data_IF_562208173524
#
_entry.id   IF_562208173524
#
_cell.length_a   1.000
_cell.length_b   1.000
_cell.length_c   1.000
_cell.angle_alpha   90.00
_cell.angle_beta   90.00
_cell.angle_gamma   90.00
#
_symmetry.space_group_name_H-M   'P 1'
#
loop_
_entity.id
_entity.type
_entity.pdbx_description
1 polymer ?
#
# COMPACT_ATOMS: atom_id res chain seq x y z
N UNK A 1 16.51 20.75 -1.59
CA UNK A 1 16.76 19.50 -0.37
C UNK A 1 18.07 20.36 -0.05
N UNK A 2 17.89 19.68 1.44
CA UNK A 2 19.12 20.08 2.37
C UNK A 2 19.51 18.67 3.47
N UNK A 3 21.06 18.68 3.36
CA UNK A 3 21.14 17.70 4.28
C UNK A 3 21.13 18.29 5.79
N UNK A 4 21.63 17.24 6.63
CA UNK A 4 22.34 17.63 8.22
C UNK A 4 23.46 18.08 8.14
N UNK A 5 24.31 18.61 8.52
CA UNK A 5 25.41 18.95 8.63
C UNK A 5 25.89 18.24 9.94
N UNK A 6 25.40 17.21 10.34
CA UNK A 6 25.92 16.90 11.79
C UNK A 6 25.99 15.11 11.21
N UNK A 7 24.92 14.99 10.22
CA UNK A 7 25.43 13.16 10.17
C UNK A 7 24.95 13.03 8.56
N UNK A 8 24.73 13.92 8.03
CA UNK A 8 24.58 14.21 5.95
C UNK A 8 23.16 13.48 5.53
N UNK A 9 22.44 13.41 7.28
CA UNK A 9 20.84 12.26 6.30
C UNK A 9 20.10 13.39 5.98
N UNK A 10 18.97 12.81 5.17
CA UNK A 10 18.39 14.23 3.79
C UNK A 10 17.58 14.86 5.05
N UNK A 11 17.44 16.04 5.74
CA UNK A 11 16.39 16.60 6.20
C UNK A 11 14.91 16.79 5.53
N UNK A 12 13.77 16.42 6.65
CA UNK A 12 12.43 16.23 6.37
C UNK A 12 11.65 17.80 6.54
N UNK A 13 10.74 17.80 5.75
CA UNK A 13 9.86 19.49 6.43
C UNK A 13 9.04 18.64 7.92
N UNK A 14 9.07 19.66 8.67
CA UNK A 14 7.98 19.08 9.85
C UNK A 14 7.49 20.54 10.09
N UNK A 15 5.74 20.18 10.42
CA UNK A 15 4.77 21.55 10.77
C UNK A 15 5.09 21.67 11.85
N UNK A 16 5.97 22.57 12.98
CA UNK A 16 5.56 22.90 14.51
C UNK A 16 5.10 24.29 14.16
N UNK A 17 3.92 24.89 15.14
CA UNK A 17 3.65 25.62 15.64
C UNK A 17 3.06 26.56 14.72
N UNK A 18 2.58 26.24 13.61
CA UNK A 18 2.44 26.77 12.26
C UNK A 18 3.69 27.86 11.17
N UNK A 19 4.41 26.95 11.63
CA UNK A 19 6.14 27.37 11.15
C UNK A 19 6.35 26.42 10.26
N UNK A 20 7.04 25.86 9.14
CA UNK A 20 7.69 24.83 8.67
C UNK A 20 8.76 25.16 9.07
N UNK A 21 9.29 23.71 9.57
CA UNK A 21 10.97 23.64 10.03
C UNK A 21 11.14 22.40 9.31
N UNK A 22 13.06 22.22 9.05
CA UNK A 22 13.34 21.28 8.72
C UNK A 22 13.86 20.55 9.83
N UNK A 23 13.72 19.22 10.21
CA UNK A 23 14.22 18.12 11.44
C UNK A 23 14.84 16.92 11.03
N UNK A 24 16.05 16.81 11.02
CA UNK A 24 17.05 15.24 10.95
C UNK A 24 16.66 14.36 11.58
N UNK A 25 15.54 13.67 11.01
CA UNK A 25 14.95 12.21 11.93
C UNK A 25 15.92 11.41 12.33
N UNK A 26 17.35 11.55 12.19
CA UNK A 26 18.50 10.93 13.17
C UNK A 26 19.06 11.30 13.93
N UNK A 27 19.70 12.57 14.19
CA UNK A 27 19.99 13.44 14.95
C UNK A 27 18.98 14.66 16.03
N UNK A 28 17.72 14.97 15.23
CA UNK A 28 16.71 15.88 15.58
C UNK A 28 17.11 17.40 15.48
N UNK A 29 18.21 17.25 14.33
CA UNK A 29 18.64 18.90 14.71
C UNK A 29 17.62 19.59 13.33
N UNK A 30 17.16 21.06 13.77
CA UNK A 30 16.03 21.52 13.53
C UNK A 30 16.42 23.09 12.81
N UNK A 31 16.12 23.42 11.54
CA UNK A 31 16.07 24.61 10.98
C UNK A 31 14.96 25.25 10.80
N UNK A 32 14.93 26.20 10.93
CA UNK A 32 13.52 27.17 10.46
C UNK A 32 14.21 27.58 8.86
N UNK A 33 12.99 27.41 8.43
CA UNK A 33 12.70 27.78 6.81
C UNK A 33 12.16 29.48 7.10
N UNK A 34 12.75 30.25 6.23
CA UNK A 34 12.39 31.47 5.84
C UNK A 34 11.40 31.14 4.34
N UNK A 35 10.52 31.96 4.03
CA UNK A 35 9.17 31.90 3.45
C UNK A 35 9.82 31.76 1.96
N UNK A 36 11.14 32.51 1.76
CA UNK A 36 11.16 32.22 -0.15
C UNK A 36 12.35 30.53 0.01
N UNK A 37 12.42 30.05 1.22
CA UNK A 37 13.16 28.19 1.17
C UNK A 37 11.85 27.76 1.10
N UNK A 38 10.79 28.19 1.23
CA UNK A 38 9.59 27.25 1.89
C UNK A 38 9.10 26.57 0.28
N UNK A 39 9.32 27.63 -0.87
CA UNK A 39 8.36 27.39 -2.25
C UNK A 39 10.01 26.28 -3.12
N UNK A 40 11.12 26.44 -2.62
CA UNK A 40 12.05 25.64 -2.80
C UNK A 40 12.13 23.84 -2.47
N UNK A 41 11.41 24.07 -1.62
CA UNK A 41 11.48 22.29 -0.96
C UNK A 41 9.93 21.97 -1.43
N UNK A 42 8.50 22.21 -1.90
CA UNK A 42 7.60 22.12 -2.32
C UNK A 42 7.44 20.98 -3.60
N UNK A 43 7.63 20.17 -3.34
CA UNK A 43 7.48 19.03 -5.10
C UNK A 43 6.21 19.33 -5.12
N UNK A 44 5.42 19.40 -6.43
CA UNK A 44 4.31 19.40 -7.04
C UNK A 44 3.85 18.70 -7.38
N UNK A 45 3.76 17.62 -7.27
CA UNK A 45 3.31 16.63 -8.29
C UNK A 45 1.94 16.54 -8.58
N UNK A 46 1.48 17.23 -9.65
CA UNK A 46 0.14 16.86 -10.66
C UNK A 46 -0.01 15.67 -10.97
N UNK A 47 -1.10 14.69 -10.35
CA UNK A 47 -0.93 13.16 -10.49
C UNK A 47 -2.41 13.69 -11.64
N UNK A 48 -2.57 13.96 -12.69
CA UNK A 48 -3.09 13.27 -13.99
C UNK A 48 -4.23 12.45 -13.77
N UNK A 49 -5.37 12.30 -14.41
CA UNK A 49 -6.35 10.55 -13.75
C UNK A 49 -5.70 9.45 -14.62
N UNK A 50 -4.52 9.75 -16.13
CA UNK A 50 -3.77 9.11 -16.88
C UNK A 50 -2.68 8.26 -16.07
N UNK A 51 -2.48 8.91 -14.57
CA UNK A 51 -0.98 8.18 -13.98
C UNK A 51 -1.40 7.36 -12.88
N UNK A 52 -2.93 7.74 -12.77
CA UNK A 52 -3.45 6.47 -11.49
C UNK A 52 -2.93 4.94 -12.41
N UNK A 53 -2.23 4.60 -12.08
CA UNK A 53 -1.79 2.94 -12.00
C UNK A 53 -2.79 2.37 -11.83
N UNK A 54 -3.95 1.48 -12.68
CA UNK A 54 -4.65 1.01 -11.44
C UNK A 54 -4.14 0.61 -10.90
N UNK A 55 -4.63 0.23 -9.60
CA UNK A 55 -4.87 -0.74 -8.98
C UNK A 55 -5.85 -2.01 -8.81
N UNK A 56 -5.14 -3.34 -9.29
CA UNK A 56 -6.40 -3.93 -9.76
C UNK A 56 -6.67 -4.62 -8.56
N UNK A 57 -7.48 -3.91 -8.12
CA UNK A 57 -8.60 -4.31 -6.79
C UNK A 57 -9.65 -5.37 -7.49
N UNK A 58 -9.08 -6.86 -7.08
CA UNK A 58 -9.37 -7.99 -7.34
C UNK A 58 -10.48 -8.30 -6.37
N UNK A 59 -11.60 -8.46 -6.34
CA UNK A 59 -12.86 -8.58 -5.92
C UNK A 59 -12.57 -10.31 -5.88
N UNK A 60 -12.54 -10.34 -4.52
CA UNK A 60 -13.28 -12.15 -3.70
C UNK A 60 -14.77 -12.27 -4.23
N UNK A 61 -15.07 -12.61 -5.09
CA UNK A 61 -16.42 -12.90 -5.88
C UNK A 61 -16.84 -14.28 -4.77
N UNK A 62 -17.18 -14.12 -3.24
CA UNK A 62 -17.94 -15.09 -2.17
C UNK A 62 -18.93 -15.62 -3.54
N UNK A 63 -18.85 -17.05 -4.03
CA UNK A 63 -20.12 -17.59 -4.38
C UNK A 63 -20.90 -18.21 -3.47
N UNK A 64 -21.86 -17.57 -3.10
CA UNK A 64 -23.13 -18.15 -2.30
C UNK A 64 -23.70 -19.35 -2.89
N UNK A 65 -23.21 -20.31 -2.74
CA UNK A 65 -23.79 -21.68 -3.30
C UNK A 65 -24.94 -21.89 -2.31
N UNK A 66 -26.32 -22.38 -2.76
CA UNK A 66 -27.21 -23.09 -2.35
C UNK A 66 -27.07 -24.50 -1.41
N UNK A 67 -28.05 -24.99 -0.28
CA UNK A 67 -28.07 -25.56 0.79
C UNK A 67 -27.69 -26.66 -0.41
N UNK A 68 -28.99 -26.85 -1.47
CA UNK A 68 -28.67 -28.28 -2.30
C UNK A 68 -27.76 -28.43 -3.40
N UNK A 69 -27.34 -27.19 -3.82
CA UNK A 69 -25.97 -27.50 -4.95
C UNK A 69 -24.86 -28.29 -4.20
N UNK A 70 -24.93 -27.52 -3.14
CA UNK A 70 -23.60 -27.71 -2.31
C UNK A 70 -23.46 -29.45 -1.63
N UNK A 71 -24.94 -30.09 -1.66
CA UNK A 71 -25.07 -31.38 -1.31
C UNK A 71 -24.80 -31.85 -2.32
N UNK A 72 -25.14 -31.34 -3.47
CA UNK A 72 -24.98 -32.39 -4.83
C UNK A 72 -23.31 -32.24 -5.52
N UNK A 73 -22.57 -31.33 -4.98
CA UNK A 73 -21.44 -31.14 -5.10
C UNK A 73 -20.84 -32.42 -4.19
N UNK A 74 -21.06 -32.18 -3.01
CA UNK A 74 -20.52 -33.47 -2.00
C UNK A 74 -20.34 -34.76 -2.96
N UNK A 75 -22.00 -35.09 -2.56
CA UNK A 75 -22.02 -36.65 -3.64
C UNK A 75 -20.71 -36.61 -4.83
N UNK A 76 -21.10 -36.16 -6.03
CA UNK A 76 -20.09 -35.50 -6.93
C UNK A 76 -18.93 -36.22 -6.45
N UNK A 77 -18.35 -35.39 -5.54
CA UNK A 77 -16.82 -35.76 -5.22
C UNK A 77 -16.41 -36.90 -4.28
N UNK A 78 -17.60 -37.21 -3.71
CA UNK A 78 -17.35 -38.77 -3.05
C UNK A 78 -17.25 -39.70 -3.90
N UNK A 79 -18.21 -39.67 -5.05
CA UNK A 79 -18.10 -40.73 -6.11
C UNK A 79 -17.19 -40.76 -7.11
N UNK A 80 -16.46 -39.68 -7.35
CA UNK A 80 -15.15 -39.58 -8.13
C UNK A 80 -14.04 -39.98 -7.27
N UNK A 81 -14.05 -39.59 -6.04
CA UNK A 81 -12.88 -40.49 -5.02
C UNK A 81 -13.30 -42.04 -5.28
N UNK A 82 -14.79 -43.17 -4.61
CA UNK A 82 -14.53 -44.02 -4.91
C UNK A 82 -14.01 -44.45 -6.08
N UNK A 83 -14.49 -43.85 -7.06
CA UNK A 83 -13.92 -44.63 -8.69
C UNK A 83 -12.08 -44.53 -8.55
N UNK A 84 -11.71 -43.09 -8.51
CA UNK A 84 -10.20 -43.17 -8.38
C UNK A 84 -9.74 -44.29 -7.56
N UNK A 85 -9.92 -44.49 -6.49
CA UNK A 85 -9.62 -45.77 -5.38
C UNK A 85 -9.74 -46.77 -6.37
N UNK A 86 -11.04 -47.49 -6.61
CA UNK A 86 -11.02 -48.40 -7.68
C UNK A 86 -10.42 -48.13 -9.30
N UNK A 87 -9.93 -47.56 -9.67
CA UNK A 87 -9.17 -47.42 -10.58
C UNK A 87 -7.29 -47.34 -10.32
N UNK A 88 -6.95 -47.82 -8.95
CA UNK A 88 -5.82 -47.69 -8.58
C UNK A 88 -5.60 -49.10 -7.73
N UNK A 89 -6.56 -49.87 -7.56
CA UNK A 89 -6.65 -51.33 -7.44
C UNK A 89 -6.58 -51.98 -8.60
#
# INVERSE_FOLDING_TARGET
MRFCPKDGTLMVPYKKDSVTVLKCPKCGYEVKLTEKARDAYRQRAEVSEEKKRGIMIAEEKRMEYDQEEMEELRRQLLENLQESERETD
#
